data_IF_358880616531
#
_entry.id   IF_358880616531
#
_cell.length_a   1.000
_cell.length_b   1.000
_cell.length_c   1.000
_cell.angle_alpha   90.00
_cell.angle_beta   90.00
_cell.angle_gamma   90.00
#
_symmetry.space_group_name_H-M   'P 1'
#
loop_
_entity.id
_entity.type
_entity.pdbx_description
1 polymer ?
#
# COMPACT_ATOMS: atom_id res chain seq x y z
N UNK A 1 -4.39 -0.50 -4.98
CA UNK A 1 -3.64 0.65 -5.18
C UNK A 1 -2.72 0.50 -3.56
N UNK A 2 -1.20 0.84 -3.64
CA UNK A 2 -0.65 1.17 -2.50
C UNK A 2 0.16 2.41 -2.48
N UNK A 3 -0.56 3.27 -1.97
CA UNK A 3 0.53 4.62 -1.57
C UNK A 3 1.58 4.16 -0.28
N UNK A 4 2.78 4.43 -0.84
CA UNK A 4 3.76 4.71 0.12
C UNK A 4 4.21 6.02 0.42
N UNK A 5 3.84 6.64 1.37
CA UNK A 5 4.74 7.52 2.32
C UNK A 5 6.13 7.66 2.59
N UNK A 6 6.95 6.78 2.73
CA UNK A 6 7.98 6.92 3.46
C UNK A 6 9.17 6.50 2.19
N UNK A 7 10.36 6.15 2.44
CA UNK A 7 11.56 6.51 1.67
C UNK A 7 10.90 5.55 0.13
N UNK A 8 11.26 5.84 -0.81
CA UNK A 8 11.07 5.38 -1.89
C UNK A 8 11.85 4.24 -2.33
N UNK A 9 11.17 2.93 -2.77
CA UNK A 9 11.88 1.35 -3.08
C UNK A 9 12.00 0.92 -1.80
N UNK A 10 11.45 1.15 -0.92
CA UNK A 10 11.48 0.11 0.76
C UNK A 10 10.06 -0.82 0.48
N UNK A 11 9.76 -0.50 -0.77
CA UNK A 11 8.43 -2.06 -0.98
C UNK A 11 8.00 -2.43 -1.94
N UNK A 12 8.25 -3.48 -1.89
CA UNK A 12 8.42 -4.84 -3.31
C UNK A 12 6.91 -5.60 -3.29
N UNK A 13 6.40 -5.17 -4.56
CA UNK A 13 5.04 -5.47 -4.53
C UNK A 13 5.17 -6.07 -6.11
N UNK A 14 6.15 -6.40 -6.76
CA UNK A 14 6.86 -6.89 -8.36
C UNK A 14 5.53 -8.57 -8.51
N UNK A 15 5.65 -9.26 -7.51
CA UNK A 15 4.37 -10.54 -8.00
C UNK A 15 2.85 -9.94 -8.26
N UNK A 16 2.50 -8.51 -7.90
CA UNK A 16 1.40 -7.96 -7.61
C UNK A 16 0.63 -6.94 -8.53
N UNK A 17 2.24 -6.29 -9.17
CA UNK A 17 2.62 -5.78 -10.28
C UNK A 17 1.52 -4.88 -11.09
N UNK A 18 1.25 -6.29 -11.78
CA UNK A 18 -0.07 -6.46 -13.18
C UNK A 18 -1.35 -5.90 -12.12
N UNK A 19 -1.64 -5.75 -11.47
CA UNK A 19 -3.24 -5.51 -10.29
C UNK A 19 -2.91 -4.52 -9.53
N UNK A 20 -1.76 -4.09 -8.70
CA UNK A 20 -1.27 -3.02 -8.01
C UNK A 20 -0.81 -2.15 -8.32
N UNK A 21 -1.36 -0.97 -8.42
CA UNK A 21 -0.02 0.00 -8.66
C UNK A 21 0.16 0.73 -7.20
N UNK A 22 1.75 0.54 -7.15
CA UNK A 22 2.33 1.41 -5.63
C UNK A 22 2.87 2.78 -6.59
N UNK A 23 2.12 4.04 -5.85
CA UNK A 23 2.85 5.02 -5.66
C UNK A 23 3.18 5.41 -5.00
N UNK A 24 4.65 6.23 -4.60
CA UNK A 24 5.22 6.67 -4.30
C UNK A 24 4.42 8.45 -3.96
N UNK A 25 4.23 8.66 -2.62
CA UNK A 25 3.21 9.78 -2.26
C UNK A 25 3.91 10.62 -1.47
N UNK A 26 3.56 12.17 -1.48
CA UNK A 26 4.03 12.99 -0.48
C UNK A 26 2.76 13.56 -0.03
N UNK A 27 2.23 13.68 1.06
CA UNK A 27 1.03 14.32 1.74
C UNK A 27 1.53 15.74 1.95
N UNK A 28 1.38 17.02 1.59
CA UNK A 28 1.61 17.82 1.57
C UNK A 28 0.66 18.77 2.87
N UNK A 29 1.02 18.69 4.12
CA UNK A 29 0.49 19.02 5.28
C UNK A 29 0.17 18.59 6.43
N UNK A 30 -0.63 19.05 7.43
CA UNK A 30 -0.96 18.28 8.63
C UNK A 30 -1.56 17.17 8.45
N UNK A 31 -1.68 15.93 9.17
CA UNK A 31 -2.70 14.84 8.99
C UNK A 31 -3.43 15.77 10.16
N UNK A 32 -4.86 15.48 9.98
CA UNK A 32 -5.77 16.23 11.12
C UNK A 32 -7.09 15.54 11.33
N UNK A 33 -7.08 14.76 12.38
CA UNK A 33 -8.50 14.32 12.32
C UNK A 33 -9.51 14.98 13.62
N UNK A 34 -11.15 15.22 12.87
CA UNK A 34 -11.69 15.65 13.55
C UNK A 34 -11.50 15.17 15.23
N UNK A 35 -11.77 16.16 15.82
CA UNK A 35 -11.68 16.20 17.44
C UNK A 35 -9.65 16.28 17.99
N UNK A 36 -9.70 15.07 17.57
CA UNK A 36 -8.07 14.79 17.86
C UNK A 36 -7.14 15.32 17.19
N UNK A 37 -7.09 16.57 16.34
CA UNK A 37 -6.05 17.38 15.92
C UNK A 37 -5.07 16.47 15.00
N UNK A 38 -3.64 17.05 15.04
CA UNK A 38 -2.58 16.66 14.25
C UNK A 38 -2.17 14.96 14.68
N UNK A 39 -1.91 14.07 13.66
CA UNK A 39 -1.60 12.66 14.03
C UNK A 39 -0.30 12.55 12.73
N UNK A 40 0.19 11.39 13.48
CA UNK A 40 1.08 10.86 13.06
C UNK A 40 0.78 10.26 11.48
N UNK A 41 1.34 11.05 10.62
CA UNK A 41 0.84 9.87 9.16
C UNK A 41 1.22 8.28 9.20
N UNK A 42 0.26 7.36 8.55
CA UNK A 42 0.98 5.83 7.95
C UNK A 42 2.73 6.12 7.00
N UNK A 43 3.20 5.32 7.51
CA UNK A 43 4.06 5.02 6.29
C UNK A 43 3.87 4.40 5.15
N UNK A 44 2.79 3.45 4.76
CA UNK A 44 2.00 2.95 4.08
C UNK A 44 0.48 2.54 4.19
N UNK A 45 -0.05 2.80 2.80
CA UNK A 45 -1.75 2.44 3.10
C UNK A 45 -2.07 1.44 1.49
N UNK A 46 -2.89 0.91 1.83
CA UNK A 46 -2.95 -0.49 0.92
C UNK A 46 -4.31 0.19 0.28
N UNK A 47 -4.69 0.45 -0.73
CA UNK A 47 -6.00 0.79 -1.15
C UNK A 47 -7.38 0.06 -1.87
N UNK A 48 -8.21 -0.75 -1.62
CA UNK A 48 -8.54 -1.86 -2.55
C UNK A 48 -10.06 -1.28 -3.87
N UNK A 49 -9.97 -1.31 -4.78
CA UNK A 49 -10.21 -0.36 -6.21
C UNK A 49 -11.70 0.05 -5.10
N UNK A 50 -12.52 0.02 -4.78
CA UNK A 50 -13.77 0.10 -4.21
C UNK A 50 -13.34 1.65 -3.35
N UNK A 51 -12.12 2.05 -3.01
CA UNK A 51 -11.63 2.77 -2.50
C UNK A 51 -11.61 2.86 -0.66
N UNK A 52 -12.09 1.82 0.18
CA UNK A 52 -11.69 1.07 1.18
C UNK A 52 -10.31 0.65 1.69
N UNK A 53 -9.63 1.17 2.46
CA UNK A 53 -8.56 1.25 3.31
C UNK A 53 -8.34 -0.97 3.32
N UNK A 54 -7.47 -1.37 3.20
CA UNK A 54 -7.20 -2.75 3.08
C UNK A 54 -6.00 -3.08 4.26
N UNK A 55 -5.05 -1.89 4.40
CA UNK A 55 -3.90 -2.30 5.20
C UNK A 55 -3.45 -0.90 5.72
N UNK A 56 -3.35 -0.76 6.75
CA UNK A 56 -1.94 0.24 6.78
C UNK A 56 -0.64 -0.49 7.83
N UNK A 57 0.18 0.44 7.22
CA UNK A 57 1.54 -0.21 8.18
C UNK A 57 1.44 -0.35 9.43
N UNK A 58 1.70 -1.28 10.06
CA UNK A 58 2.14 -0.78 11.97
C UNK A 58 0.16 -0.74 12.95
N UNK A 59 -0.59 -0.88 11.85
CA UNK A 59 -1.80 -0.72 12.06
C UNK A 59 -3.43 -1.88 11.80
N UNK A 60 -2.80 -2.83 11.30
CA UNK A 60 -3.10 -4.25 10.51
C UNK A 60 -2.43 -5.84 11.03
N UNK A 61 -3.56 -6.09 11.72
CA UNK A 61 -2.66 -7.90 12.26
C UNK A 61 -2.30 -8.15 10.89
N UNK A 62 -2.58 -8.36 9.67
CA UNK A 62 -2.09 -8.92 8.69
C UNK A 62 -0.83 -8.04 8.18
N UNK A 63 0.33 -9.10 7.76
CA UNK A 63 1.52 -8.35 6.60
C UNK A 63 0.83 -8.01 5.64
N UNK A 64 1.84 -6.72 5.12
CA UNK A 64 1.89 -6.59 3.52
C UNK A 64 1.08 -7.78 2.19
N UNK A 65 2.18 -8.94 2.22
CA UNK A 65 1.91 -9.80 1.86
C UNK A 65 0.79 -10.49 1.38
N UNK A 66 0.14 -10.58 3.07
CA UNK A 66 -1.04 -11.45 3.35
C UNK A 66 -2.43 -10.39 2.91
N UNK A 67 -2.33 -9.39 3.23
CA UNK A 67 -3.10 -8.35 2.67
C UNK A 67 -3.54 -8.56 1.14
N UNK A 68 -2.13 -8.47 0.58
CA UNK A 68 -2.06 -8.29 -1.15
C UNK A 68 -3.00 -9.50 -1.44
N UNK A 69 -2.51 -10.88 -0.82
CA UNK A 69 -3.09 -11.93 -0.98
C UNK A 69 -5.07 -11.84 -0.81
N UNK A 70 -5.16 -11.60 0.13
CA UNK A 70 -6.60 -11.39 0.69
C UNK A 70 -7.54 -10.76 -0.64
N UNK A 71 -7.07 -9.69 -1.15
CA UNK A 71 -7.42 -8.29 -1.84
C UNK A 71 -7.39 -8.75 -3.01
N UNK A 72 -5.93 -9.36 -3.26
CA UNK A 72 -5.83 -8.84 -5.02
C UNK A 72 -5.30 -10.21 -5.23
N UNK A 73 -5.23 -11.30 -4.73
CA UNK A 73 -5.02 -12.89 -4.86
C UNK A 73 -3.55 -13.04 -5.20
N UNK A 74 -3.07 -14.83 -5.07
CA UNK A 74 -1.97 -14.88 -5.44
C UNK A 74 -0.88 -14.44 -5.30
N UNK A 75 0.08 -14.19 -5.12
CA UNK A 75 1.46 -13.22 -5.90
C UNK A 75 1.79 -14.27 -7.18
N UNK A 76 1.93 -13.41 -8.49
CA UNK A 76 2.00 -13.95 -9.65
C UNK A 76 3.90 -13.87 -10.05
N UNK A 77 4.54 -14.62 -10.94
CA UNK A 77 6.07 -14.57 -10.80
C UNK A 77 5.33 -13.79 -12.20
N UNK A 78 6.16 -12.68 -12.53
CA UNK A 78 6.17 -11.73 -13.96
C UNK A 78 7.08 -12.45 -14.71
N UNK A 79 6.22 -13.34 -15.84
CA UNK A 79 7.30 -13.90 -16.60
C UNK A 79 7.55 -12.58 -17.38
N UNK A 80 9.09 -13.03 -17.65
CA UNK A 80 10.17 -12.64 -18.22
C UNK A 80 10.16 -13.13 -19.32
N UNK A 81 9.63 -11.93 -20.26
CA UNK A 81 9.92 -12.06 -21.79
C UNK A 81 10.96 -12.21 -22.26
N UNK A 82 11.32 -13.68 -22.87
CA UNK A 82 12.42 -13.96 -23.69
C UNK A 82 12.14 -13.47 -25.35
N UNK A 83 12.67 -12.98 -25.30
CA UNK A 83 12.79 -11.99 -26.61
C UNK A 83 13.99 -13.46 -27.35
#
# INVERSE_FOLDING_TARGET
>A
MLLNFAEPGGIDITPWADRVQLVDAKYVGKWELPVLGAVTPPNAVLIRPDGYVAWVVGLSDLELPAALTVWFGQPRVANALTW
#
